data_IF_953641700747
#
_entry.id   IF_953641700747
#
_cell.length_a   1.000
_cell.length_b   1.000
_cell.length_c   1.000
_cell.angle_alpha   90.00
_cell.angle_beta   90.00
_cell.angle_gamma   90.00
#
_symmetry.space_group_name_H-M   'P 1'
#
loop_
_entity.id
_entity.type
_entity.pdbx_description
1 polymer ?
#
# COMPACT_ATOMS: atom_id res chain seq x y z
N UNK A 1 -20.18 -10.72 -11.90
CA UNK A 1 -18.77 -10.97 -11.39
C UNK A 1 -18.91 -10.04 -10.04
N UNK A 2 -18.14 -10.77 -8.92
CA UNK A 2 -18.26 -10.52 -7.58
C UNK A 2 -16.97 -9.55 -7.34
N UNK A 3 -16.59 -8.34 -7.63
CA UNK A 3 -15.35 -7.51 -6.57
C UNK A 3 -15.21 -7.19 -4.89
N UNK A 4 -14.48 -7.58 -4.48
CA UNK A 4 -14.08 -7.08 -3.14
C UNK A 4 -12.94 -6.76 -2.85
N UNK A 5 -12.83 -5.28 -1.90
CA UNK A 5 -11.78 -4.19 -1.53
C UNK A 5 -11.45 -4.94 -0.01
N UNK A 6 -10.27 -5.72 0.11
CA UNK A 6 -10.04 -5.97 1.38
C UNK A 6 -8.11 -5.11 1.57
N UNK A 7 -8.45 -4.93 3.13
CA UNK A 7 -7.27 -4.36 3.44
C UNK A 7 -6.50 -4.21 4.73
N UNK A 8 -5.86 -3.78 4.82
CA UNK A 8 -5.55 -3.16 6.36
C UNK A 8 -3.95 -2.01 6.55
N UNK A 9 -4.79 -1.59 7.42
CA UNK A 9 -4.15 -0.19 7.70
C UNK A 9 -4.18 -0.05 9.07
N UNK A 10 -2.64 0.64 9.70
CA UNK A 10 -2.57 1.08 11.05
C UNK A 10 -2.82 2.56 11.01
N UNK A 11 -2.53 3.03 10.29
CA UNK A 11 -2.63 5.05 10.57
C UNK A 11 -3.83 5.75 9.84
N UNK A 12 -4.42 5.13 8.69
CA UNK A 12 -5.68 5.46 8.17
C UNK A 12 -5.51 5.71 6.75
N UNK A 13 -4.37 5.71 6.32
CA UNK A 13 -4.04 5.62 4.75
C UNK A 13 -3.82 4.68 3.81
N UNK A 14 -3.70 3.44 3.77
CA UNK A 14 -4.34 2.65 3.40
C UNK A 14 -5.60 2.39 3.11
N UNK A 15 -6.37 2.60 4.52
CA UNK A 15 -8.20 2.91 4.77
C UNK A 15 -8.62 3.89 3.65
N UNK A 16 -7.74 5.07 3.55
CA UNK A 16 -8.34 6.24 2.78
C UNK A 16 -8.67 5.28 1.42
N UNK A 17 -7.63 5.27 0.91
CA UNK A 17 -7.40 4.90 -0.65
C UNK A 17 -8.22 3.49 -0.73
N UNK A 18 -8.47 2.14 -0.28
CA UNK A 18 -9.25 1.71 0.23
C UNK A 18 -10.80 1.38 0.21
N UNK A 19 -10.97 2.68 0.59
CA UNK A 19 -12.53 3.15 0.65
C UNK A 19 -12.79 4.13 -0.38
N UNK A 20 -11.82 4.63 -1.08
CA UNK A 20 -12.24 5.36 -2.27
C UNK A 20 -12.17 4.34 -3.63
N UNK A 21 -11.33 3.35 -3.93
CA UNK A 21 -11.65 2.08 -4.74
C UNK A 21 -12.67 1.56 -4.16
N UNK A 22 -13.18 1.04 -3.51
CA UNK A 22 -14.38 0.54 -3.24
C UNK A 22 -15.85 1.27 -3.82
N UNK A 23 -16.23 2.39 -3.24
CA UNK A 23 -16.64 3.64 -3.47
C UNK A 23 -17.01 3.87 -5.29
N UNK A 24 -15.72 3.69 -5.81
CA UNK A 24 -16.00 4.31 -7.07
C UNK A 24 -16.47 2.78 -7.47
N UNK A 25 -15.60 1.60 -7.33
CA UNK A 25 -16.19 0.17 -8.07
C UNK A 25 -17.90 -0.20 -7.39
N UNK A 26 -18.49 0.54 -6.54
CA UNK A 26 -19.85 0.25 -6.15
C UNK A 26 -19.84 -1.33 -5.57
N UNK A 27 -18.20 -1.54 -4.97
CA UNK A 27 -18.70 -3.02 -4.28
C UNK A 27 -18.14 -2.60 -2.54
N UNK A 28 -18.18 -4.10 -2.46
CA UNK A 28 -17.51 -4.38 -0.81
C UNK A 28 -16.21 -3.61 -0.24
N UNK A 29 -16.35 -3.65 0.94
CA UNK A 29 -15.15 -3.04 1.58
C UNK A 29 -14.88 -3.95 2.84
N UNK A 30 -13.66 -4.48 3.46
CA UNK A 30 -13.57 -5.40 4.30
C UNK A 30 -12.30 -4.79 4.90
N UNK A 31 -11.91 -5.22 6.41
CA UNK A 31 -10.84 -5.79 6.77
C UNK A 31 -9.44 -6.79 6.60
N UNK A 32 -8.75 -7.47 6.27
CA UNK A 32 -7.90 -8.46 6.13
C UNK A 32 -9.34 -9.69 7.20
N UNK A 33 -9.01 -9.29 8.48
CA UNK A 33 -9.31 -10.09 9.62
C UNK A 33 -10.93 -10.37 9.38
N UNK A 34 -11.74 -9.69 8.78
CA UNK A 34 -13.16 -9.87 8.36
C UNK A 34 -12.87 -10.22 7.25
N UNK A 35 -12.18 -10.64 6.36
CA UNK A 35 -12.57 -11.28 5.02
C UNK A 35 -12.02 -12.53 4.84
N UNK A 36 -10.73 -13.10 6.08
CA UNK A 36 -10.54 -14.21 6.41
C UNK A 36 -11.74 -14.86 7.11
N UNK A 37 -12.61 -14.55 7.89
CA UNK A 37 -13.79 -15.33 8.65
C UNK A 37 -14.82 -15.66 7.53
N UNK A 38 -14.76 -14.88 6.25
CA UNK A 38 -15.65 -15.19 5.64
C UNK A 38 -15.64 -16.42 4.06
N UNK A 39 -16.37 -16.66 3.41
CA UNK A 39 -16.42 -17.30 2.44
C UNK A 39 -16.43 -16.54 1.27
N UNK A 40 -15.28 -16.53 0.16
CA UNK A 40 -14.65 -15.76 -0.92
C UNK A 40 -15.00 -16.07 -2.02
N UNK A 41 -15.74 -17.27 -2.27
CA UNK A 41 -16.28 -18.27 -3.07
C UNK A 41 -16.56 -17.72 -4.40
N UNK A 42 -17.48 -16.87 -4.11
CA UNK A 42 -18.49 -16.27 -5.10
C UNK A 42 -17.30 -14.93 -5.67
N UNK A 43 -16.26 -14.66 -4.81
CA UNK A 43 -15.44 -13.31 -5.05
C UNK A 43 -14.80 -13.84 -6.53
N UNK A 44 -14.73 -12.87 -7.60
CA UNK A 44 -13.62 -12.95 -8.80
C UNK A 44 -12.51 -12.28 -8.84
N UNK A 45 -12.58 -10.91 -8.08
CA UNK A 45 -11.75 -9.75 -8.15
C UNK A 45 -11.97 -9.27 -7.25
N UNK A 46 -10.58 -10.06 -6.76
CA UNK A 46 -9.87 -9.52 -4.83
C UNK A 46 -8.98 -8.51 -5.28
N UNK A 47 -9.21 -7.19 -4.77
CA UNK A 47 -8.38 -6.10 -4.63
C UNK A 47 -7.68 -6.06 -3.05
N UNK A 48 -6.20 -5.65 -3.06
CA UNK A 48 -5.90 -6.28 -1.58
C UNK A 48 -4.99 -4.98 -1.19
N UNK A 49 -4.93 -3.85 -0.44
CA UNK A 49 -4.63 -3.13 -0.08
C UNK A 49 -3.85 -2.81 1.58
N UNK A 50 -2.73 -2.51 1.40
CA UNK A 50 -1.43 -3.10 2.64
C UNK A 50 -0.49 -1.52 2.79
N UNK A 51 -0.10 -1.38 3.43
CA UNK A 51 0.65 -0.58 4.16
C UNK A 51 2.20 -0.99 4.39
N UNK A 52 3.35 -0.25 3.47
CA UNK A 52 4.64 -0.46 3.57
C UNK A 52 5.31 -0.13 4.64
N UNK A 53 6.09 -1.25 5.20
CA UNK A 53 6.65 -0.73 6.49
C UNK A 53 8.21 -1.94 6.13
N UNK A 54 8.79 -1.09 6.30
CA UNK A 54 10.65 -1.66 6.60
C UNK A 54 10.81 -2.52 5.04
N UNK A 55 10.30 -1.93 3.97
CA UNK A 55 10.31 -2.59 2.72
C UNK A 55 9.32 -4.02 2.25
N UNK A 56 8.42 -4.37 2.95
CA UNK A 56 7.60 -5.50 3.00
C UNK A 56 6.36 -4.95 3.69
N UNK A 57 4.75 -5.26 2.77
CA UNK A 57 3.58 -5.40 3.30
C UNK A 57 3.46 -7.28 3.85
N UNK A 58 2.65 -6.84 4.82
CA UNK A 58 1.55 -8.07 5.36
C UNK A 58 0.56 -8.95 4.22
N UNK A 59 -0.13 -10.07 4.46
CA UNK A 59 -0.45 -10.39 3.72
C UNK A 59 -0.89 -11.29 2.53
N UNK A 60 1.00 -11.47 2.20
CA UNK A 60 0.94 -12.55 1.67
C UNK A 60 0.43 -14.15 1.50
N UNK A 61 0.36 -14.81 2.59
CA UNK A 61 -0.46 -16.15 2.63
C UNK A 61 -1.87 -15.58 2.63
N UNK A 62 -2.69 -14.91 2.44
CA UNK A 62 -3.67 -14.33 2.50
C UNK A 62 -4.19 -14.37 0.90
N UNK A 63 -3.24 -13.32 0.25
CA UNK A 63 -3.69 -13.71 -1.17
C UNK A 63 -2.55 -14.81 -1.89
N UNK A 64 -1.71 -15.96 -1.67
CA UNK A 64 -1.33 -17.07 -1.90
C UNK A 64 -2.64 -17.76 -1.76
N UNK A 65 -3.79 -17.80 -1.09
CA UNK A 65 -4.93 -18.73 -0.84
C UNK A 65 -5.70 -18.27 -1.48
N UNK A 66 -5.75 -17.34 -2.34
CA UNK A 66 -6.99 -16.75 -3.25
C UNK A 66 -6.19 -16.35 -4.44
N UNK A 67 -4.91 -17.83 -4.99
CA UNK A 67 -4.54 -17.02 -6.35
C UNK A 67 -5.62 -17.45 -7.23
N UNK A 68 -6.78 -18.40 -7.50
CA UNK A 68 -7.63 -18.40 -7.78
C UNK A 68 -8.45 -17.32 -8.61
N UNK A 69 -7.88 -16.44 -8.47
CA UNK A 69 -9.04 -14.95 -8.61
C UNK A 69 -8.58 -13.78 -9.33
N UNK A 70 -8.83 -12.95 -9.89
CA UNK A 70 -7.92 -11.73 -10.22
C UNK A 70 -7.64 -11.14 -9.17
N UNK A 71 -6.36 -10.92 -9.33
CA UNK A 71 -6.01 -10.40 -8.20
C UNK A 71 -4.94 -8.65 -7.80
N UNK A 72 -5.60 -8.13 -7.91
CA UNK A 72 -4.86 -6.60 -7.61
C UNK A 72 -4.12 -6.35 -6.56
N UNK A 73 -3.08 -5.44 -6.29
CA UNK A 73 -2.61 -5.45 -4.72
C UNK A 73 -2.09 -3.82 -4.91
N UNK A 74 -2.74 -3.25 -4.13
CA UNK A 74 -1.92 -1.78 -3.67
C UNK A 74 -1.20 -1.55 -2.68
N UNK A 75 0.15 -1.35 -2.85
CA UNK A 75 0.66 -1.11 -1.36
C UNK A 75 1.01 0.39 -1.31
N UNK A 76 0.62 0.85 -0.33
CA UNK A 76 0.82 2.30 0.61
C UNK A 76 1.71 2.26 1.02
N UNK A 77 3.07 2.96 0.89
CA UNK A 77 4.27 3.69 1.07
C UNK A 77 4.94 5.38 1.11
N UNK A 78 6.20 5.64 1.79
CA UNK A 78 6.72 6.79 1.44
C UNK A 78 7.08 7.11 0.21
N UNK A 79 7.74 6.45 -0.81
CA UNK A 79 8.34 6.17 -1.76
C UNK A 79 7.60 6.53 -2.44
N UNK A 80 8.17 7.58 -3.87
CA UNK A 80 7.07 7.62 -5.01
C UNK A 80 6.76 6.34 -5.35
N UNK A 81 5.37 6.47 -6.25
CA UNK A 81 4.96 5.31 -6.80
C UNK A 81 5.77 4.54 -7.82
N UNK A 82 6.40 5.35 -8.78
CA UNK A 82 7.42 4.99 -9.51
C UNK A 82 8.82 4.50 -9.21
N UNK A 83 9.02 4.49 -8.10
CA UNK A 83 10.41 3.85 -7.64
C UNK A 83 10.48 2.58 -7.64
N UNK A 84 11.56 2.50 -8.06
CA UNK A 84 12.09 1.00 -8.48
C UNK A 84 11.92 0.15 -7.34
N UNK A 85 12.39 0.57 -6.08
CA UNK A 85 12.06 -0.18 -4.75
C UNK A 85 10.90 -0.83 -4.59
N UNK A 86 10.05 -0.36 -5.34
CA UNK A 86 8.67 -1.41 -4.82
C UNK A 86 8.45 -2.90 -5.94
N UNK A 87 9.53 -3.05 -6.55
CA UNK A 87 9.61 -3.91 -7.39
C UNK A 87 10.46 -5.26 -6.03
N UNK A 88 11.47 -4.83 -5.26
CA UNK A 88 11.94 -5.30 -3.94
C UNK A 88 10.76 -5.35 -2.98
N UNK A 89 9.97 -4.24 -2.92
CA UNK A 89 8.86 -4.62 -2.25
C UNK A 89 7.76 -5.79 -2.22
N UNK A 90 7.28 -5.48 -3.67
CA UNK A 90 6.55 -7.08 -4.12
C UNK A 90 6.97 -8.54 -3.71
N UNK A 91 8.95 -8.63 -3.99
CA UNK A 91 9.34 -9.62 -4.18
C UNK A 91 9.59 -10.22 -2.72
N UNK A 92 9.81 -9.31 -1.71
CA UNK A 92 10.23 -9.74 -0.07
C UNK A 92 8.34 -9.72 0.50
N UNK A 93 7.22 -9.54 -0.13
CA UNK A 93 5.81 -9.43 0.66
C UNK A 93 5.29 -11.07 0.37
N UNK A 94 5.45 -11.04 -0.74
CA UNK A 94 4.53 -11.73 -1.40
C UNK A 94 4.97 -13.44 -2.18
N UNK A 95 4.64 -14.68 -2.38
CA UNK A 95 5.45 -15.59 -3.07
C UNK A 95 5.31 -15.26 -4.66
N UNK A 96 6.38 -16.04 -5.44
CA UNK A 96 6.43 -15.52 -7.08
C UNK A 96 5.23 -16.49 -7.53
N UNK A 97 4.54 -17.44 -6.94
CA UNK A 97 3.02 -17.73 -7.50
C UNK A 97 2.11 -16.40 -7.51
N UNK A 98 2.41 -15.61 -6.64
CA UNK A 98 1.44 -14.51 -6.56
C UNK A 98 1.61 -13.21 -6.97
N UNK A 99 3.34 -12.62 -7.32
CA UNK A 99 3.73 -11.95 -7.97
C UNK A 99 3.68 -11.77 -9.58
N UNK A 100 3.63 -13.46 -10.25
CA UNK A 100 3.30 -13.69 -11.27
C UNK A 100 2.12 -13.38 -11.88
N UNK A 101 0.91 -13.69 -11.22
CA UNK A 101 -0.52 -13.71 -10.93
C UNK A 101 -1.52 -12.21 -10.38
N UNK A 102 -0.42 -11.75 -9.79
CA UNK A 102 -1.36 -10.19 -9.28
C UNK A 102 -0.78 -9.05 -10.03
N UNK A 103 -1.31 -7.97 -10.33
CA UNK A 103 -1.44 -6.92 -10.64
C UNK A 103 -0.87 -5.80 -9.44
N UNK A 104 0.26 -5.44 -9.43
CA UNK A 104 1.06 -4.53 -8.41
C UNK A 104 0.53 -2.83 -8.38
N UNK A 105 0.24 -2.08 -7.71
CA UNK A 105 -0.16 -0.82 -8.00
C UNK A 105 0.53 -0.05 -6.80
N UNK A 106 1.82 0.47 -6.91
CA UNK A 106 2.24 1.52 -5.72
C UNK A 106 1.57 2.77 -5.38
N UNK A 107 0.75 3.35 -3.94
CA UNK A 107 0.77 4.36 -3.76
C UNK A 107 1.23 5.50 -2.96
N UNK A 108 1.26 6.40 -3.58
CA UNK A 108 1.80 7.22 -1.95
C UNK A 108 1.22 7.48 -1.00
N UNK A 109 1.81 7.49 -0.01
CA UNK A 109 1.13 7.35 1.91
C UNK A 109 1.36 8.60 2.09
N UNK A 110 1.30 8.50 3.41
CA UNK A 110 1.68 9.63 4.24
C UNK A 110 2.39 9.29 5.92
N UNK A 111 2.61 10.17 6.92
CA UNK A 111 3.37 9.81 7.63
C UNK A 111 2.42 11.15 8.73
N UNK A 112 2.28 10.41 9.74
CA UNK A 112 1.42 11.65 11.26
C UNK A 112 2.81 11.05 12.50
N UNK A 113 4.04 11.19 12.16
CA UNK A 113 4.94 11.54 13.15
C UNK A 113 4.33 10.96 14.65
N UNK A 114 3.90 12.70 15.04
CA UNK A 114 3.59 12.64 16.13
C UNK A 114 2.48 11.79 16.81
N UNK A 115 1.51 11.33 15.83
CA UNK A 115 0.87 9.95 16.14
C UNK A 115 1.61 8.47 16.29
N UNK A 116 2.38 8.47 15.96
CA UNK A 116 3.26 7.25 15.67
C UNK A 116 3.27 6.67 17.17
N UNK A 117 3.02 5.49 17.28
CA UNK A 117 3.29 4.83 18.83
C UNK A 117 4.85 4.58 18.67
N UNK A 118 5.04 4.66 20.22
CA UNK A 118 6.59 5.13 20.27
C UNK A 118 7.69 4.29 19.67
N UNK A 119 7.30 2.74 19.62
CA UNK A 119 8.42 1.96 19.18
C UNK A 119 8.45 2.83 17.14
N UNK A 120 7.27 2.71 16.97
CA UNK A 120 7.50 3.01 15.61
C UNK A 120 8.50 4.75 15.56
N UNK A 121 8.27 5.19 16.53
CA UNK A 121 9.36 6.42 16.75
C UNK A 121 10.77 6.16 16.82
N UNK A 122 10.72 5.69 17.63
CA UNK A 122 12.50 4.80 17.52
C UNK A 122 12.78 3.97 16.36
N UNK A 123 11.80 3.42 15.60
CA UNK A 123 12.27 2.75 14.41
C UNK A 123 12.79 4.00 13.13
N UNK A 124 11.74 5.01 13.44
CA UNK A 124 12.04 5.96 12.35
C UNK A 124 12.80 6.87 12.54
N UNK A 125 13.27 7.35 14.09
CA UNK A 125 14.27 7.80 14.08
C UNK A 125 15.70 7.16 13.58
N UNK A 126 15.91 5.33 14.02
CA UNK A 126 16.77 4.27 13.41
C UNK A 126 16.65 4.55 12.24
N UNK A 127 15.93 4.57 11.28
CA UNK A 127 15.91 4.95 9.81
C UNK A 127 15.78 6.31 8.92
N UNK A 128 16.07 7.38 9.92
CA UNK A 128 16.73 8.22 9.32
C UNK A 128 18.30 8.70 9.97
N UNK A 129 18.79 8.29 10.78
CA UNK A 129 20.06 8.04 11.60
C UNK A 129 21.15 7.31 10.37
N UNK A 130 20.56 6.40 10.10
CA UNK A 130 21.19 4.97 9.27
C UNK A 130 20.91 4.90 7.61
N UNK A 131 19.71 5.88 6.94
CA UNK A 131 19.67 6.10 5.46
C UNK A 131 19.62 7.12 5.54
N UNK A 132 18.81 7.52 5.87
CA UNK A 132 18.09 9.19 5.58
C UNK A 132 19.53 10.52 5.78
N UNK A 133 19.98 10.35 6.89
CA UNK A 133 21.36 11.53 7.02
C UNK A 133 22.44 11.09 6.46
N UNK A 134 22.19 9.93 5.29
CA UNK A 134 23.70 9.16 4.56
C UNK A 134 22.96 9.93 3.25
N UNK A 135 22.50 10.18 2.75
CA UNK A 135 21.99 10.73 1.40
C UNK A 135 22.37 12.05 1.24
N UNK A 136 22.90 12.32 -0.03
CA UNK A 136 22.73 13.52 -1.08
C UNK A 136 21.57 14.09 -1.34
N UNK A 137 21.45 15.09 -0.05
CA UNK A 137 20.10 15.95 -0.25
C UNK A 137 19.96 16.15 -1.81
N UNK A 138 21.09 16.70 -2.56
CA UNK A 138 21.23 17.32 -3.54
C UNK A 138 20.42 16.88 -4.90
N UNK A 139 20.61 15.72 -4.86
CA UNK A 139 19.99 14.52 -5.63
C UNK A 139 18.89 13.80 -5.61
N UNK A 140 17.68 14.79 -4.71
CA UNK A 140 16.81 14.04 -4.16
C UNK A 140 15.79 15.36 -4.46
N UNK A 141 14.39 14.53 -4.91
CA UNK A 141 13.55 15.42 -5.57
C UNK A 141 13.00 16.84 -4.38
N UNK A 142 12.35 17.55 -4.60
CA UNK A 142 12.01 18.75 -3.04
C UNK A 142 10.82 18.29 -2.54
N UNK A 143 10.07 16.89 -2.52
CA UNK A 143 9.35 16.20 -1.82
C UNK A 143 9.95 15.73 -0.52
N UNK A 144 11.25 15.46 -0.87
CA UNK A 144 12.03 14.38 -0.21
C UNK A 144 12.69 15.81 0.48
N UNK A 145 13.24 16.47 0.00
CA UNK A 145 14.15 17.34 1.04
C UNK A 145 13.23 17.69 1.86
N UNK A 146 11.94 18.17 1.33
CA UNK A 146 10.68 19.01 2.79
C UNK A 146 10.74 17.68 3.68
N UNK A 147 9.84 16.86 3.24
CA UNK A 147 10.04 15.62 4.27
C UNK A 147 11.44 15.32 5.32
N UNK A 148 12.56 15.51 4.76
CA UNK A 148 13.60 15.59 5.39
C UNK A 148 13.48 16.83 6.67
N UNK A 149 13.65 17.89 6.06
CA UNK A 149 13.52 19.23 7.13
C UNK A 149 12.97 19.43 7.54
N UNK A 150 11.40 18.61 7.49
CA UNK A 150 10.46 18.57 9.10
C UNK A 150 9.99 17.32 9.45
N UNK A 151 11.13 16.33 9.17
CA UNK A 151 10.72 14.90 9.55
C UNK A 151 10.33 14.58 10.88
N UNK A 152 9.89 15.24 11.77
CA UNK A 152 9.09 15.02 12.50
C UNK A 152 7.54 15.58 12.82
N UNK A 153 7.19 16.33 11.50
CA UNK A 153 5.57 16.74 11.61
C UNK A 153 5.03 15.61 10.29
N UNK A 154 3.67 15.90 10.07
CA UNK A 154 3.06 14.63 9.29
C UNK A 154 2.94 15.68 7.98
N UNK A 155 2.65 14.17 6.87
CA UNK A 155 2.88 14.59 6.21
C UNK A 155 1.25 13.69 5.37
N UNK A 156 0.78 14.11 4.59
CA UNK A 156 -0.05 13.32 3.64
C UNK A 156 0.18 13.38 1.52
N UNK A 157 0.53 12.58 1.06
CA UNK A 157 0.68 12.42 0.29
C UNK A 157 -0.47 12.03 -0.65
N UNK A 158 -1.63 11.50 -0.38
CA UNK A 158 -2.88 11.20 -1.06
C UNK A 158 -2.61 11.65 -2.17
N UNK A 159 -3.07 10.60 -3.20
CA UNK A 159 -3.31 10.78 -4.79
C UNK A 159 -4.77 10.46 -5.44
N UNK A 160 -5.34 11.01 -5.88
CA UNK A 160 -6.62 10.90 -5.73
C UNK A 160 -6.86 10.39 -7.37
N UNK A 161 -5.62 11.27 -8.17
CA UNK A 161 -5.66 10.33 -9.40
C UNK A 161 -5.09 9.07 -9.46
N UNK A 162 -4.33 8.23 -8.62
CA UNK A 162 -3.65 7.07 -8.85
C UNK A 162 -4.95 6.04 -8.15
N UNK A 163 -6.06 6.32 -7.62
CA UNK A 163 -7.60 5.81 -7.56
C UNK A 163 -8.12 5.49 -8.72
N UNK A 164 -8.05 6.75 -9.21
CA UNK A 164 -9.03 6.54 -10.90
C UNK A 164 -8.42 5.76 -11.71
N UNK A 165 -7.22 5.93 -12.07
CA UNK A 165 -6.41 5.10 -12.74
C UNK A 165 -6.39 3.65 -12.72
N UNK A 166 -6.46 3.68 -11.07
CA UNK A 166 -6.31 1.73 -10.82
C UNK A 166 -7.92 1.31 -10.91
N UNK A 167 -8.69 2.03 -10.68
CA UNK A 167 -10.57 1.78 -11.27
C UNK A 167 -10.66 1.57 -12.53
N UNK A 168 -9.89 2.11 -13.44
CA UNK A 168 -10.33 2.37 -15.06
C UNK A 168 -9.56 1.07 -15.41
N UNK A 169 -8.22 0.70 -14.73
CA UNK A 169 -7.43 -0.48 -15.23
C UNK A 169 -8.54 -1.78 -14.55
N UNK A 170 -9.02 -1.83 -13.09
CA UNK A 170 -9.91 -2.37 -12.75
C UNK A 170 -11.65 -3.28 -14.01
N UNK A 171 -11.76 -1.70 -14.20
CA UNK A 171 -13.22 -1.85 -14.68
C UNK A 171 -13.07 -2.18 -16.23
N UNK A 172 -11.53 -1.93 -16.92
CA UNK A 172 -11.50 -2.45 -18.03
C UNK A 172 -11.13 -4.58 -18.34
N UNK A 173 -11.25 -4.52 -17.16
CA UNK A 173 -11.15 -6.37 -17.33
C UNK A 173 -12.06 -6.63 -16.77
N UNK A 174 -13.43 -5.88 -16.06
CA UNK A 174 -14.40 -6.65 -15.33
C UNK A 174 -15.17 -6.59 -16.77
#
# INVERSE_FOLDING_TARGET
MKTLVVYQSRYGHTQRYAQAIASQLGCPLMTIIEAQRQDLTEVSHLIYGAPVYLGKFKGGDFLKNHIDKQLWIFAVGLSLPDSPHYEEVLKLSVAPEVQSHARFYPMHGGINFPQLSWIHKILMLSIKKHRFDKVDLSQQDETFKQMMANYYQSYDFYEASRVNDLVEQIQAEV
#
